data_IF_948682341870
#
_entry.id   IF_948682341870
#
_cell.length_a   1.000
_cell.length_b   1.000
_cell.length_c   1.000
_cell.angle_alpha   90.00
_cell.angle_beta   90.00
_cell.angle_gamma   90.00
#
_symmetry.space_group_name_H-M   'P 1'
#
loop_
_entity.id
_entity.type
_entity.pdbx_description
1 polymer ?
#
# COMPACT_ATOMS: atom_id res chain seq x y z
N UNK A 1 -10.24 17.28 1.36
CA UNK A 1 -10.27 15.94 0.59
C UNK A 1 -10.82 15.30 1.89
N UNK A 2 -11.55 13.97 1.01
CA UNK A 2 -11.95 12.87 2.46
C UNK A 2 -11.18 12.54 3.09
N UNK A 3 -11.22 11.95 4.19
CA UNK A 3 -9.69 11.15 4.49
C UNK A 3 -9.71 10.01 3.88
N UNK A 4 -10.92 8.97 3.18
CA UNK A 4 -10.73 8.42 2.51
C UNK A 4 -10.56 8.12 1.42
N UNK A 5 -10.69 9.68 0.34
CA UNK A 5 -9.85 10.01 -1.03
C UNK A 5 -8.22 9.98 -0.52
N UNK A 6 -8.16 10.70 0.30
CA UNK A 6 -6.50 10.72 0.71
C UNK A 6 -5.79 8.75 0.59
N UNK A 7 -6.78 8.24 1.53
CA UNK A 7 -6.19 7.26 1.72
C UNK A 7 -6.03 6.07 0.72
N UNK A 8 -6.84 6.49 -0.78
CA UNK A 8 -7.16 5.68 -1.95
C UNK A 8 -6.31 6.06 -3.07
N UNK A 9 -6.00 8.19 -2.53
CA UNK A 9 -4.59 8.43 -3.28
C UNK A 9 -3.36 7.97 -2.79
N UNK A 10 -2.99 7.51 -1.56
CA UNK A 10 -1.55 7.13 -1.24
C UNK A 10 -1.86 5.38 -1.51
N UNK A 11 -2.48 4.55 -1.56
CA UNK A 11 -2.81 3.71 -1.78
C UNK A 11 -2.14 3.32 -3.46
N UNK A 12 -2.79 3.88 -4.59
CA UNK A 12 -2.45 4.08 -5.95
C UNK A 12 -1.46 5.01 -6.06
N UNK A 13 -0.84 5.74 -5.28
CA UNK A 13 0.64 5.96 -5.71
C UNK A 13 1.83 4.60 -5.51
N UNK A 14 1.48 4.40 -3.89
CA UNK A 14 2.29 3.07 -3.67
C UNK A 14 2.42 1.97 -4.59
N UNK A 15 0.77 1.71 -5.31
CA UNK A 15 0.61 0.54 -6.34
C UNK A 15 1.41 1.13 -7.33
N UNK A 16 1.24 2.18 -8.01
CA UNK A 16 1.91 3.09 -9.34
C UNK A 16 3.42 2.42 -9.30
N UNK A 17 4.19 2.58 -8.03
CA UNK A 17 5.82 2.77 -7.56
C UNK A 17 6.17 1.14 -7.67
N UNK A 18 4.91 0.63 -7.16
CA UNK A 18 5.39 -0.64 -6.63
C UNK A 18 5.03 -1.65 -8.26
N UNK A 19 4.42 -1.74 -9.10
CA UNK A 19 3.75 -2.15 -10.31
C UNK A 19 5.14 -2.10 -10.98
N UNK A 20 6.10 -0.94 -10.92
CA UNK A 20 7.21 -0.72 -11.99
C UNK A 20 8.38 -2.03 -11.65
N UNK A 21 8.35 -2.68 -10.65
CA UNK A 21 9.57 -3.55 -10.03
C UNK A 21 9.03 -5.09 -10.81
N UNK A 22 10.00 -5.83 -10.56
CA UNK A 22 9.65 -7.15 -10.94
C UNK A 22 9.03 -8.43 -10.29
N UNK A 23 9.38 -8.15 -8.84
CA UNK A 23 8.57 -9.03 -7.79
C UNK A 23 6.90 -8.83 -7.48
N UNK A 24 6.62 -7.81 -7.79
CA UNK A 24 4.84 -7.91 -6.73
C UNK A 24 4.00 -8.50 -8.00
N UNK A 25 3.15 -9.26 -7.92
CA UNK A 25 2.42 -10.56 -8.28
C UNK A 25 1.16 -9.65 -8.08
N UNK A 26 0.42 -9.33 -6.92
CA UNK A 26 -0.65 -8.78 -6.13
C UNK A 26 -0.78 -7.52 -5.47
N UNK A 27 -1.43 -6.71 -5.32
CA UNK A 27 -1.65 -5.62 -4.14
C UNK A 27 -3.07 -5.44 -4.13
N UNK A 28 -3.57 -5.09 -3.02
CA UNK A 28 -4.36 -5.03 -2.22
C UNK A 28 -5.10 -4.02 -1.31
N UNK A 29 -5.86 -3.42 -1.14
CA UNK A 29 -6.38 -2.38 0.00
C UNK A 29 -7.31 -3.66 0.91
N UNK A 30 -6.80 -3.86 2.20
CA UNK A 30 -7.87 -4.30 3.17
C UNK A 30 -7.69 -3.69 4.21
N UNK A 31 -8.58 -4.08 5.18
CA UNK A 31 -9.02 -3.17 6.09
C UNK A 31 -9.82 -2.19 6.46
N UNK A 32 -10.33 -1.01 6.71
CA UNK A 32 -11.53 -0.48 6.81
C UNK A 32 -11.68 0.64 5.29
N UNK A 33 -10.34 0.42 4.76
CA UNK A 33 -10.61 1.60 3.41
C UNK A 33 -11.15 0.25 2.49
N UNK A 34 -10.80 -0.83 2.48
CA UNK A 34 -11.46 -1.95 1.85
C UNK A 34 -12.74 -2.09 2.22
N UNK A 35 -13.63 -2.07 3.33
CA UNK A 35 -14.69 -2.16 3.60
C UNK A 35 -15.69 -0.76 3.83
N UNK A 36 -15.21 0.18 2.54
CA UNK A 36 -16.10 1.46 2.20
C UNK A 36 -16.36 2.08 4.19
N UNK A 37 -15.39 2.07 5.08
CA UNK A 37 -15.51 2.80 6.65
C UNK A 37 -15.91 4.01 6.41
N UNK A 38 -16.85 4.85 6.68
CA UNK A 38 -16.59 6.35 6.23
C UNK A 38 -15.84 7.03 6.62
N UNK A 39 -15.34 6.34 7.92
CA UNK A 39 -14.17 7.03 8.94
C UNK A 39 -13.16 6.13 9.08
N UNK A 40 -12.16 5.57 8.01
CA UNK A 40 -11.32 4.98 8.23
C UNK A 40 -10.07 5.63 9.15
N UNK A 41 -9.13 4.63 9.92
CA UNK A 41 -8.16 5.28 10.57
C UNK A 41 -6.70 5.00 9.94
N UNK A 42 -6.67 4.34 9.12
CA UNK A 42 -5.35 4.24 8.43
C UNK A 42 -5.66 3.10 7.29
N UNK A 43 -4.09 3.10 6.38
CA UNK A 43 -4.43 2.15 5.40
C UNK A 43 -3.51 0.78 5.55
N UNK A 44 -4.71 -0.16 5.28
CA UNK A 44 -3.79 -1.66 5.22
C UNK A 44 -3.66 -2.27 3.92
N UNK A 45 -2.37 -2.19 3.38
CA UNK A 45 -2.05 -2.68 2.09
C UNK A 45 -1.30 -4.00 1.92
N UNK A 46 -1.84 -5.06 1.40
CA UNK A 46 -1.13 -6.33 0.82
C UNK A 46 -0.49 -6.38 -0.36
N UNK A 47 0.80 -6.77 -0.16
CA UNK A 47 1.41 -7.48 -1.20
C UNK A 47 1.94 -8.36 -1.31
N UNK A 48 1.59 -9.48 -2.72
CA UNK A 48 2.07 -10.77 -3.02
C UNK A 48 3.48 -10.57 -3.92
N UNK A 49 4.41 -11.42 -3.56
CA UNK A 49 5.77 -10.88 -4.64
C UNK A 49 6.19 -12.57 -4.78
N UNK A 50 6.85 -12.60 -6.04
CA UNK A 50 7.44 -13.75 -6.69
C UNK A 50 8.89 -14.26 -5.73
N UNK A 51 10.07 -12.56 -5.59
CA UNK A 51 10.84 -12.97 -4.85
C UNK A 51 11.10 -11.95 -3.83
N UNK A 52 12.59 -11.75 -3.16
CA UNK A 52 12.22 -11.20 -1.99
C UNK A 52 13.52 -9.65 -2.55
N UNK A 53 14.09 -9.91 -3.70
CA UNK A 53 15.20 -9.08 -4.29
C UNK A 53 15.10 -7.52 -3.97
N UNK A 54 13.93 -7.41 -3.68
CA UNK A 54 13.31 -5.70 -3.99
C UNK A 54 12.48 -5.46 -2.69
N UNK A 55 12.96 -6.13 -1.64
CA UNK A 55 11.61 -5.21 -0.11
C UNK A 55 11.93 -4.36 0.17
N UNK A 56 13.44 -4.12 -0.03
CA UNK A 56 14.34 -2.81 0.68
C UNK A 56 13.55 -1.66 -0.36
N UNK A 57 13.36 -1.50 -1.91
CA UNK A 57 12.85 -0.76 -2.36
C UNK A 57 10.89 -0.76 -2.07
N UNK A 58 10.54 -1.69 -2.50
CA UNK A 58 8.93 -1.62 -1.67
C UNK A 58 8.90 -1.05 -0.24
N UNK A 59 9.93 -1.24 0.91
CA UNK A 59 9.50 -0.64 2.23
C UNK A 59 9.95 1.01 1.92
N UNK A 60 11.14 1.55 1.00
CA UNK A 60 11.17 3.10 0.26
C UNK A 60 10.10 3.40 -0.10
N UNK A 61 9.21 2.92 -0.80
CA UNK A 61 7.95 2.98 -1.24
C UNK A 61 6.53 3.34 -0.57
N UNK A 62 6.95 2.48 0.72
CA UNK A 62 5.52 2.35 1.37
C UNK A 62 6.34 3.78 2.74
N UNK A 63 7.34 4.20 2.95
CA UNK A 63 7.39 5.07 3.38
C UNK A 63 7.22 6.55 2.65
N UNK A 64 7.42 6.61 1.19
CA UNK A 64 6.83 7.68 0.61
C UNK A 64 5.46 8.29 0.67
N UNK A 65 4.64 7.25 0.97
CA UNK A 65 3.37 7.53 0.95
C UNK A 65 3.32 8.30 2.46
N UNK A 66 3.92 8.38 3.49
CA UNK A 66 3.50 9.39 4.85
C UNK A 66 3.68 10.92 4.57
N UNK A 67 3.83 10.79 2.82
CA UNK A 67 3.64 12.21 2.59
C UNK A 67 2.07 12.56 2.51
N UNK A 68 1.08 11.25 2.44
CA UNK A 68 -0.50 11.79 2.39
C UNK A 68 -0.98 11.67 3.76
N UNK A 69 -0.18 10.75 4.62
CA UNK A 69 -1.02 10.15 6.15
C UNK A 69 -0.17 9.03 6.85
N UNK A 70 0.18 9.07 7.94
CA UNK A 70 0.99 8.26 8.28
C UNK A 70 0.35 6.98 9.17
N UNK A 71 -0.60 6.39 9.13
CA UNK A 71 -1.13 5.64 9.53
C UNK A 71 -1.29 4.35 8.88
N UNK A 72 -0.36 3.90 8.39
CA UNK A 72 -0.11 2.72 7.10
C UNK A 72 0.39 1.61 7.62
N UNK A 73 0.29 0.14 7.03
CA UNK A 73 0.89 -0.80 6.84
C UNK A 73 0.75 -1.49 5.76
N UNK A 74 1.60 -2.01 5.20
CA UNK A 74 1.75 -2.93 4.11
C UNK A 74 2.62 -4.31 4.71
N UNK A 75 1.90 -5.81 4.34
CA UNK A 75 1.48 -6.68 5.02
C UNK A 75 2.27 -7.33 3.51
N UNK A 76 3.69 -8.29 3.69
CA UNK A 76 3.82 -8.29 2.33
C UNK A 76 4.45 -10.36 2.35
N UNK A 77 4.07 -10.83 1.43
CA UNK A 77 3.92 -12.34 1.54
C UNK A 77 4.29 -12.79 0.15
N UNK A 78 5.50 -13.79 -0.11
CA UNK A 78 6.10 -14.40 -0.77
C UNK A 78 5.16 -15.73 -1.35
N UNK A 79 5.47 -16.41 -2.54
CA UNK A 79 4.94 -17.87 -3.25
C UNK A 79 5.38 -18.69 -2.56
#
# INVERSE_FOLDING_TARGET
MNKNEILRVAANEFAEKVHKLSSPLEIAIIGSVAGDDPYPNDLDLVIIIRNLEEITTIAKYARQISRHYHGWEVFLFDE
#
